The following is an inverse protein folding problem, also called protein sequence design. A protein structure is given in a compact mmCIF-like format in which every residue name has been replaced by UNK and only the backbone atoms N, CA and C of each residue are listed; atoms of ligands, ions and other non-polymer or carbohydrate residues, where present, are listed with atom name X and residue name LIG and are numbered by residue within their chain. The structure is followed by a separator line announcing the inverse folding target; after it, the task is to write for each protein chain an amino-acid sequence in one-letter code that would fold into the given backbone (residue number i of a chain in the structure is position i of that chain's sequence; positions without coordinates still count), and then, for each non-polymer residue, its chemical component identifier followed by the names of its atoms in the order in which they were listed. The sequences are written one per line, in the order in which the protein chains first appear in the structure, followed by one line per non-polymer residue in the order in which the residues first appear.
data_IF_886355711524
#
_entry.id   IF_886355711524
#
_cell.length_a   1.000
_cell.length_b   1.000
_cell.length_c   1.000
_cell.angle_alpha   90.00
_cell.angle_beta   90.00
_cell.angle_gamma   90.00
#
_symmetry.space_group_name_H-M   'P 1'
#
loop_
_entity.id
_entity.type
_entity.pdbx_description
1 polymer ?
#
# COMPACT_ATOMS: atom_id res chain seq x y z
N UNK A 1 -19.68 0.91 48.05
CA UNK A 1 -19.29 -0.10 46.97
C UNK A 1 -20.11 0.99 45.41
N UNK A 2 -21.24 1.38 45.70
CA UNK A 2 -21.71 2.14 44.88
C UNK A 2 -21.29 3.67 44.07
N UNK A 3 -20.76 4.25 44.79
CA UNK A 3 -20.17 5.39 44.33
C UNK A 3 -19.10 5.75 43.14
N UNK A 4 -17.98 4.66 43.88
CA UNK A 4 -16.60 4.52 43.03
C UNK A 4 -17.41 4.38 41.57
N UNK A 5 -18.26 2.76 41.16
CA UNK A 5 -18.99 3.12 39.93
C UNK A 5 -18.81 4.07 39.42
N UNK A 6 -19.81 4.72 40.17
CA UNK A 6 -20.35 6.34 38.87
C UNK A 6 -19.75 7.25 38.88
N UNK A 7 -18.27 7.03 39.77
CA UNK A 7 -17.38 7.83 39.12
C UNK A 7 -16.51 7.43 37.68
N UNK A 8 -16.22 6.00 38.08
CA UNK A 8 -15.57 5.35 36.47
C UNK A 8 -16.40 5.39 35.35
N UNK A 9 -17.65 5.49 35.70
CA UNK A 9 -18.40 5.52 34.46
C UNK A 9 -18.47 6.96 33.84
N UNK A 10 -18.73 7.77 34.75
CA UNK A 10 -18.45 9.65 34.30
C UNK A 10 -16.80 9.35 33.88
N UNK A 11 -16.59 8.85 34.33
CA UNK A 11 -15.11 9.08 33.50
C UNK A 11 -14.65 8.71 32.07
N UNK A 12 -15.24 7.24 32.02
CA UNK A 12 -15.55 6.41 30.87
C UNK A 12 -16.08 7.45 29.34
N UNK A 13 -17.20 7.65 30.16
CA UNK A 13 -18.17 8.52 29.22
C UNK A 13 -17.31 10.20 28.88
N UNK A 14 -16.79 10.76 29.65
CA UNK A 14 -16.62 12.00 29.63
C UNK A 14 -14.87 11.52 28.37
N UNK A 15 -14.01 10.27 28.17
CA UNK A 15 -13.25 10.53 27.96
C UNK A 15 -13.65 9.86 26.25
N UNK A 16 -14.77 9.32 26.14
CA UNK A 16 -15.03 8.77 24.77
C UNK A 16 -16.04 10.09 24.13
N UNK A 17 -16.42 11.14 24.78
CA UNK A 17 -16.84 12.37 24.67
C UNK A 17 -15.68 13.04 23.80
N UNK A 18 -14.69 12.99 24.22
CA UNK A 18 -13.69 14.29 24.14
C UNK A 18 -12.64 12.84 22.75
N UNK A 19 -12.59 11.96 22.30
CA UNK A 19 -12.47 11.51 21.80
C UNK A 19 -13.18 11.59 20.73
N UNK A 20 -14.67 11.35 20.45
CA UNK A 20 -15.92 11.60 19.73
C UNK A 20 -15.34 12.89 18.90
N UNK A 21 -14.84 14.18 19.97
CA UNK A 21 -15.08 15.85 19.85
C UNK A 21 -13.86 16.01 18.89
N UNK A 22 -12.82 15.22 19.41
CA UNK A 22 -11.36 15.55 18.75
C UNK A 22 -11.43 14.68 17.43
N UNK A 23 -11.92 13.61 16.79
CA UNK A 23 -12.34 13.06 15.43
C UNK A 23 -13.52 14.36 14.73
N UNK A 24 -14.51 14.72 15.41
CA UNK A 24 -15.40 15.81 14.81
C UNK A 24 -14.56 16.86 14.47
N UNK A 25 -13.51 17.21 15.06
CA UNK A 25 -12.72 18.84 15.35
C UNK A 25 -12.16 18.29 13.99
N UNK A 26 -11.03 17.18 13.85
CA UNK A 26 -10.33 16.81 13.05
C UNK A 26 -10.60 16.48 11.43
N UNK A 27 -12.37 16.15 11.87
CA UNK A 27 -12.91 15.82 10.27
C UNK A 27 -13.54 17.18 9.96
N UNK A 28 -13.90 17.88 10.37
CA UNK A 28 -13.96 19.82 10.16
C UNK A 28 -13.25 20.57 9.83
N UNK A 29 -11.56 20.08 10.36
CA UNK A 29 -10.46 21.01 9.93
C UNK A 29 -10.01 20.26 8.72
N UNK A 30 -10.14 18.71 8.33
CA UNK A 30 -10.11 18.76 6.83
C UNK A 30 -11.27 19.09 5.43
N UNK A 31 -12.37 19.29 5.91
CA UNK A 31 -13.74 19.78 5.20
C UNK A 31 -13.15 21.39 4.64
N UNK A 32 -12.48 22.64 5.99
CA UNK A 32 -12.70 23.66 5.96
C UNK A 32 -11.41 24.03 5.32
N UNK A 33 -10.95 22.78 4.63
CA UNK A 33 -9.18 23.17 3.69
C UNK A 33 -9.82 22.40 2.28
N UNK A 34 -10.53 22.14 2.04
CA UNK A 34 -11.00 21.48 0.88
C UNK A 34 -11.45 22.28 -0.52
N UNK A 35 -10.45 22.20 -1.60
CA UNK A 35 -10.34 22.74 -2.81
C UNK A 35 -9.15 24.25 -2.35
N UNK A 36 -8.89 24.01 -1.43
CA UNK A 36 -6.96 25.22 -1.11
C UNK A 36 -6.09 24.20 -1.53
N UNK A 37 -5.11 24.82 -1.94
CA UNK A 37 -3.55 24.41 -1.88
C UNK A 37 -3.21 23.39 -0.97
N UNK A 38 -2.35 22.34 -0.67
CA UNK A 38 -1.92 21.75 -0.14
C UNK A 38 -0.73 22.14 0.93
N UNK A 39 -0.46 22.19 1.71
CA UNK A 39 0.23 22.88 2.97
C UNK A 39 1.51 21.49 2.38
N UNK A 40 3.05 21.91 2.97
CA UNK A 40 3.80 21.29 2.75
C UNK A 40 3.76 20.22 4.21
N UNK A 41 2.93 19.99 5.39
CA UNK A 41 2.78 18.71 6.27
C UNK A 41 1.46 17.73 5.79
N UNK A 42 0.80 18.65 4.57
CA UNK A 42 -0.58 17.30 3.82
C UNK A 42 0.58 16.78 3.03
N UNK A 43 1.45 17.23 2.31
CA UNK A 43 2.37 16.29 1.53
C UNK A 43 2.83 14.79 2.49
N UNK A 44 2.97 13.87 0.91
CA UNK A 44 3.79 12.48 1.87
C UNK A 44 4.81 12.42 1.60
N UNK A 45 5.80 12.46 2.84
CA UNK A 45 6.97 11.91 2.84
C UNK A 45 7.47 10.82 1.75
N UNK A 46 8.17 11.44 0.40
CA UNK A 46 8.52 10.01 -0.52
C UNK A 46 9.35 8.79 -0.17
N UNK A 47 10.06 9.79 0.60
CA UNK A 47 11.73 9.11 0.74
C UNK A 47 11.35 7.90 2.00
N UNK A 48 10.30 8.64 3.13
CA UNK A 48 10.04 8.19 4.35
C UNK A 48 9.22 6.82 3.47
N UNK A 49 8.11 7.13 2.62
CA UNK A 49 7.42 5.88 1.63
C UNK A 49 8.02 4.95 1.21
N UNK A 50 9.36 5.48 0.25
CA UNK A 50 10.44 4.34 -0.45
C UNK A 50 10.79 3.95 0.98
N UNK A 51 11.25 4.41 1.93
CA UNK A 51 12.18 3.56 3.18
C UNK A 51 10.86 2.61 3.96
N UNK A 52 9.95 3.25 3.65
CA UNK A 52 9.00 1.72 4.62
C UNK A 52 8.26 0.62 3.38
N UNK A 53 8.91 1.13 2.10
CA UNK A 53 8.63 -0.03 0.87
C UNK A 53 9.31 -1.25 1.23
N UNK A 54 10.83 -1.04 1.42
CA UNK A 54 12.06 -1.99 1.62
C UNK A 54 12.07 -2.46 2.71
N UNK A 55 12.15 -1.76 3.88
CA UNK A 55 12.41 -1.95 5.89
C UNK A 55 11.20 -2.15 6.71
N UNK A 56 10.23 -2.18 5.91
CA UNK A 56 8.74 -2.65 6.52
C UNK A 56 8.49 -3.90 6.10
N UNK A 57 8.56 -5.41 7.19
CA UNK A 57 8.71 -6.43 6.49
C UNK A 57 6.55 -6.97 7.04
N UNK A 58 5.92 -7.24 5.97
CA UNK A 58 4.53 -7.57 6.72
C UNK A 58 4.44 -8.71 7.24
N UNK A 59 3.30 -8.87 8.55
CA UNK A 59 3.15 -9.53 9.63
C UNK A 59 2.29 -10.57 8.69
N UNK A 60 2.38 -12.00 8.17
CA UNK A 60 1.80 -12.79 7.65
C UNK A 60 0.43 -13.61 8.34
N UNK A 61 0.89 -13.21 9.79
CA UNK A 61 -0.76 -13.74 10.64
C UNK A 61 -1.48 -12.13 10.74
N UNK A 62 -1.85 -11.21 10.58
CA UNK A 62 -1.70 -10.28 10.70
C UNK A 62 -2.95 -10.44 9.62
N UNK A 63 -4.40 -10.47 9.23
CA UNK A 63 -5.29 -10.37 8.11
C UNK A 63 -5.03 -9.54 6.93
N UNK A 64 -4.99 -8.32 7.97
CA UNK A 64 -5.19 -6.94 7.28
C UNK A 64 -3.80 -6.70 6.18
N UNK A 65 -2.28 -7.91 6.83
CA UNK A 65 -1.37 -7.18 6.23
C UNK A 65 -0.95 -8.81 4.73
N UNK A 66 -1.81 -9.31 4.59
CA UNK A 66 -2.10 -10.14 3.53
C UNK A 66 -1.97 -9.83 2.35
N UNK A 67 -1.28 -10.72 1.42
CA UNK A 67 -1.72 -10.32 -0.43
C UNK A 67 -3.03 -10.22 -0.43
N UNK A 68 -3.31 -9.52 -0.80
CA UNK A 68 -5.55 -9.30 -0.89
C UNK A 68 -5.73 -8.53 -2.46
N UNK A 69 -6.66 -9.27 -3.21
CA UNK A 69 -6.50 -8.63 -4.42
C UNK A 69 -8.04 -8.11 -4.65
N UNK A 70 -8.28 -6.64 -4.91
CA UNK A 70 -9.53 -6.37 -5.35
C UNK A 70 -9.96 -6.20 -6.56
N UNK A 71 -11.16 -5.65 -7.58
CA UNK A 71 -11.09 -5.43 -8.67
C UNK A 71 -9.87 -5.58 -10.14
N UNK A 72 -9.02 -4.07 -8.95
CA UNK A 72 -7.72 -3.74 -10.04
C UNK A 72 -6.13 -4.27 -9.57
N UNK A 73 -6.54 -5.44 -8.44
CA UNK A 73 -4.86 -6.15 -8.50
C UNK A 73 -4.86 -5.56 -6.48
N UNK A 74 -3.63 -6.14 -6.04
CA UNK A 74 -3.50 -5.84 -4.62
C UNK A 74 -2.80 -4.31 -4.50
N UNK A 75 -3.59 -3.71 -3.27
CA UNK A 75 -3.76 -2.06 -3.01
C UNK A 75 -3.18 -2.12 -1.33
N UNK A 76 -2.48 -1.37 -0.86
CA UNK A 76 -2.16 -0.96 0.37
C UNK A 76 -1.09 0.50 0.62
N UNK A 77 -1.01 0.49 1.69
CA UNK A 77 0.01 1.97 2.21
C UNK A 77 1.18 0.62 2.63
N UNK A 78 2.50 1.05 2.17
CA UNK A 78 3.65 0.64 2.73
C UNK A 78 3.80 0.88 4.11
N UNK A 79 3.09 2.05 4.88
CA UNK A 79 3.54 2.53 6.02
C UNK A 79 2.74 1.89 7.22
N UNK A 80 1.57 1.05 6.45
CA UNK A 80 1.02 0.11 7.36
C UNK A 80 0.83 -1.28 7.38
N UNK A 81 2.19 -1.78 6.58
CA UNK A 81 2.70 -2.98 5.87
C UNK A 81 1.73 -3.95 5.21
N UNK A 82 1.18 -2.83 4.12
CA UNK A 82 0.15 -3.76 3.26
C UNK A 82 0.54 -3.42 2.24
N UNK A 83 2.07 -2.78 1.68
CA UNK A 83 2.08 -2.44 -0.07
C UNK A 83 3.80 -2.70 0.21
N UNK A 84 4.46 -3.65 0.54
CA UNK A 84 6.02 -3.81 0.86
C UNK A 84 6.39 -4.84 -0.26
N UNK A 85 7.90 -4.84 -0.52
CA UNK A 85 8.96 -5.59 -1.33
C UNK A 85 8.31 -6.85 -1.24
N UNK A 86 8.28 -7.59 0.09
CA UNK A 86 7.71 -8.77 0.24
C UNK A 86 6.14 -9.11 -0.61
N UNK A 87 5.01 -8.64 -0.44
CA UNK A 87 4.15 -8.56 -1.26
C UNK A 87 4.53 -8.72 -2.65
N UNK A 88 5.13 -8.03 -3.42
CA UNK A 88 5.61 -7.72 -4.48
C UNK A 88 6.40 -9.11 -4.78
N UNK A 89 7.16 -9.38 -4.37
CA UNK A 89 7.97 -10.96 -4.08
C UNK A 89 6.96 -11.73 -4.35
N UNK A 90 6.27 -11.88 -3.52
CA UNK A 90 4.79 -13.24 -3.24
C UNK A 90 4.14 -12.94 -4.39
N UNK A 91 3.50 -11.79 -5.23
CA UNK A 91 2.58 -11.60 -6.23
C UNK A 91 3.48 -12.15 -7.59
N UNK A 92 4.65 -11.36 -7.89
CA UNK A 92 5.52 -11.90 -8.79
C UNK A 92 5.61 -13.47 -8.82
N UNK A 93 6.15 -13.89 -7.67
CA UNK A 93 6.66 -15.56 -8.12
C UNK A 93 5.54 -16.39 -8.29
N UNK A 94 3.99 -16.44 -7.61
CA UNK A 94 3.04 -16.83 -7.65
C UNK A 94 2.28 -16.48 -9.57
N UNK A 95 2.77 -15.37 -9.84
CA UNK A 95 2.67 -15.28 -11.60
C UNK A 95 3.49 -15.92 -12.08
N UNK A 96 4.59 -16.28 -11.89
CA UNK A 96 5.65 -16.91 -12.40
C UNK A 96 5.22 -18.57 -12.37
N UNK A 97 5.06 -19.02 -11.42
CA UNK A 97 4.25 -20.96 -10.91
C UNK A 97 3.45 -20.54 -11.47
N UNK A 98 2.37 -19.96 -12.00
CA UNK A 98 1.09 -20.37 -12.28
C UNK A 98 1.24 -20.06 -14.03
N UNK A 99 2.44 -19.20 -14.18
CA UNK A 99 2.69 -19.46 -16.04
C UNK A 99 3.09 -20.62 -16.26
N UNK A 100 4.08 -21.30 -15.72
CA UNK A 100 4.72 -22.36 -15.34
C UNK A 100 3.73 -23.74 -15.55
N UNK A 101 2.99 -23.79 -14.98
CA UNK A 101 1.62 -24.48 -14.43
C UNK A 101 0.62 -24.63 -15.70
N UNK A 102 0.48 -23.32 -16.31
CA UNK A 102 0.00 -23.10 -17.72
C UNK A 102 0.50 -23.41 -18.76
N UNK A 103 1.59 -23.55 -18.98
CA UNK A 103 2.79 -23.51 -20.01
C UNK A 103 2.64 -22.33 -21.01
N UNK A 104 2.67 -21.48 -20.14
CA UNK A 104 2.69 -19.75 -20.81
C UNK A 104 3.86 -19.75 -21.18
N UNK A 105 4.41 -19.82 -22.52
CA UNK A 105 5.92 -19.59 -22.78
C UNK A 105 6.44 -18.26 -23.41
N UNK A 106 5.78 -17.47 -23.99
CA UNK A 106 5.40 -15.56 -24.24
C UNK A 106 6.22 -14.97 -23.46
N UNK A 107 6.52 -13.90 -23.84
CA UNK A 107 7.30 -12.62 -23.43
C UNK A 107 5.71 -12.12 -22.15
N UNK A 108 6.18 -12.00 -20.73
CA UNK A 108 5.75 -11.54 -20.13
C UNK A 108 5.71 -9.84 -20.07
N UNK A 109 4.96 -8.43 -20.28
CA UNK A 109 4.86 -7.37 -20.43
C UNK A 109 4.77 -6.68 -19.24
N UNK A 110 5.66 -6.15 -18.84
CA UNK A 110 5.17 -5.22 -17.24
C UNK A 110 5.16 -3.37 -17.57
N UNK A 111 4.72 -3.00 -17.30
CA UNK A 111 4.51 -1.39 -17.01
C UNK A 111 4.58 -0.73 -15.62
N UNK A 112 5.18 0.48 -15.46
CA UNK A 112 4.63 0.90 -14.48
C UNK A 112 4.30 2.81 -14.57
N UNK A 113 3.37 3.32 -13.72
CA UNK A 113 2.46 4.59 -13.59
C UNK A 113 3.49 5.68 -12.48
N UNK A 114 2.75 6.70 -12.60
CA UNK A 114 3.76 7.61 -11.64
C UNK A 114 3.50 7.46 -10.28
N UNK A 115 2.76 6.60 -9.71
CA UNK A 115 2.78 6.57 -8.12
C UNK A 115 4.25 6.57 -7.94
N UNK A 116 4.64 6.74 -7.00
CA UNK A 116 6.03 6.81 -5.81
C UNK A 116 6.74 5.23 -5.94
N UNK A 117 5.42 4.51 -5.51
CA UNK A 117 6.21 3.23 -5.20
C UNK A 117 6.20 2.37 -6.38
N UNK A 118 6.00 2.67 -7.83
CA UNK A 118 5.93 2.19 -8.99
C UNK A 118 6.94 1.53 -9.38
N UNK A 119 7.75 2.56 -9.42
CA UNK A 119 9.57 2.01 -9.62
C UNK A 119 9.99 0.77 -8.60
N UNK A 120 10.15 1.72 -7.67
CA UNK A 120 10.50 0.43 -6.33
C UNK A 120 10.12 -1.07 -6.86
N UNK A 121 8.67 -1.30 -6.57
CA UNK A 121 7.53 -2.43 -7.33
C UNK A 121 8.17 -2.69 -8.57
N UNK A 122 8.12 -2.09 -9.27
CA UNK A 122 9.00 -2.62 -11.30
C UNK A 122 9.82 -3.02 -10.87
N UNK A 123 11.22 -2.52 -9.93
CA UNK A 123 12.29 -2.95 -9.91
C UNK A 123 12.35 -4.11 -9.18
N UNK A 124 11.77 -4.42 -8.07
CA UNK A 124 11.22 -5.65 -7.24
C UNK A 124 10.91 -6.61 -8.28
N UNK A 125 10.12 -6.81 -9.10
CA UNK A 125 9.04 -7.67 -9.58
C UNK A 125 10.33 -7.96 -10.45
N UNK A 126 10.81 -6.86 -11.62
CA UNK A 126 11.75 -7.33 -12.47
C UNK A 126 12.97 -8.26 -12.44
N UNK A 127 13.59 -8.08 -10.56
CA UNK A 127 14.29 -8.89 -10.06
C UNK A 127 13.71 -10.30 -9.81
N UNK A 128 12.47 -10.21 -9.43
CA UNK A 128 12.08 -11.71 -9.62
C UNK A 128 12.04 -12.34 -10.51
N UNK A 129 11.84 -11.84 -11.89
CA UNK A 129 11.15 -12.24 -13.11
C UNK A 129 12.90 -12.62 -13.78
N UNK A 130 13.46 -11.81 -13.38
CA UNK A 130 15.00 -12.03 -14.21
C UNK A 130 15.19 -13.59 -13.19
N UNK A 131 15.23 -14.00 -12.26
CA UNK A 131 15.73 -14.61 -11.06
C UNK A 131 15.34 -16.03 -12.00
N UNK A 132 14.02 -16.02 -12.34
CA UNK A 132 13.01 -17.25 -12.60
C UNK A 132 13.80 -17.52 -14.32
N UNK A 133 14.39 -16.51 -14.71
CA UNK A 133 14.45 -16.52 -16.27
C UNK A 133 13.54 -16.15 -17.25
N UNK A 134 12.30 -15.74 -16.49
CA UNK A 134 11.13 -15.46 -17.62
C UNK A 134 11.92 -13.92 -18.38
N UNK A 135 11.34 -14.66 -20.37
CA UNK A 135 11.55 -12.88 -21.33
C UNK A 135 10.61 -11.90 -20.58
N UNK A 136 10.78 -10.90 -20.50
CA UNK A 136 10.37 -9.83 -20.13
C UNK A 136 10.49 -8.87 -20.84
N UNK A 137 9.19 -7.96 -21.61
CA UNK A 137 9.05 -6.93 -22.09
C UNK A 137 9.37 -5.61 -21.37
N UNK A 138 9.88 -4.55 -21.31
CA UNK A 138 9.54 -2.91 -20.28
C UNK A 138 9.43 -1.98 -21.82
N UNK A 139 8.83 -0.71 -21.58
CA UNK A 139 9.16 0.34 -22.42
C UNK A 139 10.84 0.16 -22.34
N UNK A 140 11.32 0.71 -23.51
CA UNK A 140 12.43 0.97 -24.00
C UNK A 140 12.93 2.43 -23.33
N UNK A 141 11.95 3.29 -23.37
CA UNK A 141 11.95 4.44 -23.22
C UNK A 141 12.18 4.65 -21.59
N UNK A 142 12.19 4.05 -20.83
CA UNK A 142 11.78 3.78 -19.10
C UNK A 142 10.87 4.87 -18.96
N UNK A 143 10.06 5.03 -19.79
CA UNK A 143 9.27 5.67 -19.47
C UNK A 143 7.45 5.50 -18.47
N UNK A 144 6.44 6.19 -18.18
CA UNK A 144 5.28 5.22 -17.78
C UNK A 144 4.07 4.57 -18.68
N UNK A 145 3.57 3.74 -18.62
CA UNK A 145 3.04 2.91 -19.26
C UNK A 145 1.32 2.99 -19.01
N UNK A 146 0.39 3.60 -19.78
CA UNK A 146 -1.05 3.33 -19.44
C UNK A 146 -1.35 2.15 -19.48
N UNK A 147 -2.07 1.56 -18.22
CA UNK A 147 -2.21 0.27 -18.37
C UNK A 147 -2.98 -0.70 -19.69
N UNK A 148 -3.96 0.37 -20.04
CA UNK A 148 -4.36 -0.08 -21.66
C UNK A 148 -3.50 -0.52 -22.83
N UNK A 149 -2.27 -0.12 -22.29
CA UNK A 149 -0.96 0.12 -23.69
C UNK A 149 -0.06 -1.12 -23.34
N UNK A 150 -0.27 -1.66 -22.09
CA UNK A 150 0.18 -2.76 -21.35
C UNK A 150 -0.79 -4.35 -21.74
#
# INVERSE_FOLDING_TARGET
MSELNEYLLTIVLYVDSLARLRETLQTKSMFDRAGTVALPEDLTDIDALISAYYDIEPDPSNPDQRVSFGTSGHRGSAFDGKFNEAHIVAITQAIVDYRAEQGFNGPLFIGRDTHALSEPAWRTALEVLAANKVDVRIDARGSFTPTPAV
#
